data_IF_994856154285
#
_entry.id   IF_994856154285
#
_cell.length_a   1.000
_cell.length_b   1.000
_cell.length_c   1.000
_cell.angle_alpha   90.00
_cell.angle_beta   90.00
_cell.angle_gamma   90.00
#
_symmetry.space_group_name_H-M   'P 1'
#
loop_
_entity.id
_entity.type
_entity.pdbx_description
1 polymer ?
#
# COMPACT_ATOMS: atom_id res chain seq x y z
N UNK A 1 13.91 8.32 -10.90
CA UNK A 1 13.04 8.19 -10.20
C UNK A 1 11.49 8.06 -10.38
N UNK A 2 10.50 7.08 -10.61
CA UNK A 2 9.29 7.73 -11.15
C UNK A 2 8.33 8.43 -10.42
N UNK A 3 8.03 9.52 -10.34
CA UNK A 3 7.19 10.42 -9.72
C UNK A 3 5.57 9.79 -9.47
N UNK A 4 5.23 9.82 -8.21
CA UNK A 4 3.79 9.90 -8.31
C UNK A 4 3.27 11.34 -7.98
N UNK A 5 1.96 11.67 -9.01
CA UNK A 5 0.97 12.90 -8.94
C UNK A 5 0.16 12.30 -7.34
N UNK A 6 0.01 13.16 -6.65
CA UNK A 6 -0.46 13.07 -5.40
C UNK A 6 -1.78 14.09 -5.48
N UNK A 7 -2.79 13.57 -4.93
CA UNK A 7 -4.14 14.55 -5.44
C UNK A 7 -5.02 13.86 -4.36
N UNK A 8 -5.62 15.28 -4.06
CA UNK A 8 -6.76 15.19 -2.74
C UNK A 8 -8.21 15.54 -3.64
N UNK A 9 -9.03 14.62 -3.17
CA UNK A 9 -10.56 14.45 -3.72
C UNK A 9 -10.74 14.48 -2.56
N UNK A 10 -12.01 15.50 -2.17
CA UNK A 10 -13.55 15.64 -1.42
C UNK A 10 -15.02 14.57 -2.31
N UNK A 11 -14.57 14.28 -3.28
CA UNK A 11 -15.69 13.53 -4.03
C UNK A 11 -15.94 11.82 -3.71
N UNK A 12 -16.85 12.00 -3.04
CA UNK A 12 -17.19 10.57 -2.41
C UNK A 12 -17.23 9.11 -3.40
N UNK A 13 -17.39 9.22 -4.43
CA UNK A 13 -17.10 8.37 -5.55
C UNK A 13 -15.64 8.13 -6.42
N UNK A 14 -14.56 8.53 -5.75
CA UNK A 14 -13.05 8.94 -6.43
C UNK A 14 -12.36 7.57 -6.15
N UNK A 15 -11.71 7.58 -7.42
CA UNK A 15 -11.27 6.34 -7.32
C UNK A 15 -9.84 5.81 -6.60
N UNK A 16 -9.01 4.34 -6.65
CA UNK A 16 -8.25 3.81 -5.85
C UNK A 16 -6.75 4.42 -6.39
N UNK A 17 -5.89 4.71 -5.61
CA UNK A 17 -3.89 4.93 -5.84
C UNK A 17 -4.01 3.59 -6.36
N UNK A 18 -2.72 3.88 -7.40
CA UNK A 18 -2.32 3.08 -8.23
C UNK A 18 -1.07 3.48 -8.53
N UNK A 19 -0.08 2.40 -8.94
CA UNK A 19 1.45 2.15 -9.30
C UNK A 19 2.06 1.75 -10.57
N UNK A 20 0.56 1.47 -10.95
CA UNK A 20 0.90 0.71 -12.66
C UNK A 20 1.56 2.13 -13.56
N UNK A 21 2.57 1.58 -14.21
CA UNK A 21 3.53 2.15 -15.03
C UNK A 21 2.66 3.33 -16.01
N UNK A 22 2.45 4.40 -15.98
CA UNK A 22 2.25 5.63 -16.32
C UNK A 22 0.49 5.97 -16.13
N UNK A 23 -0.04 5.41 -15.11
CA UNK A 23 -0.89 5.64 -14.31
C UNK A 23 -0.32 5.68 -12.64
N UNK A 24 0.31 6.18 -12.39
CA UNK A 24 0.79 6.74 -11.27
C UNK A 24 0.53 7.81 -10.48
N UNK A 25 -0.39 7.49 -9.41
CA UNK A 25 -1.05 8.14 -8.72
C UNK A 25 -1.72 7.83 -6.99
N UNK A 26 -1.00 8.48 -6.42
CA UNK A 26 -1.87 8.62 -4.56
C UNK A 26 -2.65 9.37 -4.53
N UNK A 27 -3.96 8.73 -3.75
CA UNK A 27 -4.57 9.86 -3.61
C UNK A 27 -5.26 10.06 -1.76
N UNK A 28 -5.35 11.43 -1.55
CA UNK A 28 -5.83 11.51 -0.19
C UNK A 28 -7.46 12.19 -0.42
N UNK A 29 -8.45 10.48 -0.54
CA UNK A 29 -9.85 10.83 -0.82
C UNK A 29 -10.33 10.92 0.83
N UNK A 30 -10.44 12.25 1.14
CA UNK A 30 -11.67 12.32 2.55
C UNK A 30 -12.64 11.95 2.24
N UNK A 31 -13.68 12.40 0.66
CA UNK A 31 -14.38 12.10 0.44
C UNK A 31 -15.16 11.03 0.95
N UNK A 32 -15.00 9.79 0.20
CA UNK A 32 -14.68 8.29 0.57
C UNK A 32 -15.06 8.32 1.70
N UNK A 33 -14.10 8.40 2.77
CA UNK A 33 -13.87 8.43 3.90
C UNK A 33 -15.31 9.08 4.91
N UNK A 34 -15.85 10.31 4.55
CA UNK A 34 -16.76 10.95 4.84
C UNK A 34 -18.01 10.50 4.65
N UNK A 35 -18.11 9.87 3.57
CA UNK A 35 -19.32 9.00 3.32
C UNK A 35 -19.80 8.48 3.62
N UNK A 36 -19.03 7.25 4.14
CA UNK A 36 -18.74 5.83 5.08
C UNK A 36 -19.08 6.32 6.57
N UNK A 37 -18.12 7.17 6.57
CA UNK A 37 -18.04 7.66 8.34
C UNK A 37 -19.04 8.54 8.97
N UNK A 38 -19.67 9.66 8.19
CA UNK A 38 -20.48 10.75 8.59
C UNK A 38 -19.59 11.68 9.57
N UNK A 39 -18.58 11.40 10.47
CA UNK A 39 -18.16 12.36 11.06
C UNK A 39 -16.94 12.58 10.74
N UNK A 40 -16.37 14.05 10.82
CA UNK A 40 -15.68 14.69 9.94
C UNK A 40 -14.23 13.94 10.74
N UNK A 41 -14.04 14.67 12.06
CA UNK A 41 -12.68 13.88 12.96
C UNK A 41 -12.19 12.17 12.35
N UNK A 42 -13.05 11.96 12.14
CA UNK A 42 -13.06 10.54 12.35
C UNK A 42 -12.71 10.09 10.78
N UNK A 43 -13.25 11.06 9.54
CA UNK A 43 -12.74 10.78 8.06
C UNK A 43 -11.75 11.11 7.82
N UNK A 44 -11.22 12.37 8.54
CA UNK A 44 -10.38 12.99 8.46
C UNK A 44 -8.94 11.92 9.06
N UNK A 45 -9.24 11.44 10.10
CA UNK A 45 -8.13 9.80 10.54
C UNK A 45 -8.17 9.26 9.69
N UNK A 46 -9.02 8.66 9.59
CA UNK A 46 -9.32 7.51 8.36
C UNK A 46 -8.78 7.45 6.84
N UNK A 47 -9.11 9.34 6.02
CA UNK A 47 -7.92 9.48 5.06
C UNK A 47 -6.61 9.51 5.03
N UNK A 48 -6.01 9.97 6.45
CA UNK A 48 -5.05 10.01 6.60
C UNK A 48 -4.13 8.87 6.90
N UNK A 49 -4.97 7.85 7.48
CA UNK A 49 -4.51 6.49 8.04
C UNK A 49 -3.82 5.47 6.55
N UNK A 50 -5.33 5.58 5.40
CA UNK A 50 -5.23 5.30 3.69
C UNK A 50 -4.34 6.09 3.40
N UNK A 51 -4.13 7.24 3.03
CA UNK A 51 -3.00 8.07 2.08
C UNK A 51 -2.03 7.29 2.71
N UNK A 52 -1.19 7.17 3.85
CA UNK A 52 -0.33 6.93 4.38
C UNK A 52 -0.18 5.62 4.09
N UNK A 53 -0.91 4.02 3.85
CA UNK A 53 -1.07 3.10 3.64
C UNK A 53 -0.90 3.38 2.05
N UNK A 54 -1.63 3.98 1.69
CA UNK A 54 -1.72 4.02 -0.05
C UNK A 54 -0.09 4.25 -0.57
N UNK A 55 0.23 5.11 0.26
CA UNK A 55 1.55 5.53 -0.57
C UNK A 55 2.41 4.82 0.03
N UNK A 56 2.87 4.25 1.13
CA UNK A 56 3.79 2.74 1.18
C UNK A 56 3.47 1.89 0.76
N UNK A 57 2.47 1.39 -0.18
CA UNK A 57 2.18 -0.09 -0.40
C UNK A 57 2.15 0.67 -1.73
N UNK A 58 2.13 1.59 -3.04
CA UNK A 58 2.58 1.79 -4.29
C UNK A 58 3.65 2.04 -4.32
N UNK A 59 4.40 2.40 -3.19
CA UNK A 59 5.66 2.60 -3.28
C UNK A 59 6.56 1.43 -3.24
N UNK A 60 6.27 0.32 -2.17
CA UNK A 60 6.75 -0.89 -2.23
C UNK A 60 6.62 -1.83 -3.61
N UNK A 61 5.28 -1.41 -4.28
CA UNK A 61 5.57 -2.10 -5.72
C UNK A 61 6.84 -1.27 -6.68
N UNK A 62 7.17 -0.45 -6.71
CA UNK A 62 8.14 -0.01 -6.79
C UNK A 62 9.75 -0.74 -7.20
N UNK A 63 9.68 -0.89 -5.34
CA UNK A 63 11.23 -1.01 -5.04
C UNK A 63 11.25 -2.90 -5.14
N UNK A 64 9.98 -3.44 -4.69
CA UNK A 64 9.87 -5.23 -5.02
C UNK A 64 10.34 -5.03 -6.51
N UNK A 65 9.45 -4.16 -7.60
CA UNK A 65 10.12 -4.22 -9.03
C UNK A 65 11.50 -4.31 -9.39
N UNK A 66 12.11 -3.26 -8.87
CA UNK A 66 13.73 -3.06 -8.79
C UNK A 66 14.43 -3.78 -8.17
N UNK A 67 14.20 -4.52 -7.10
CA UNK A 67 15.03 -5.64 -6.35
C UNK A 67 14.63 -6.93 -5.91
N UNK A 68 13.22 -6.93 -5.55
CA UNK A 68 12.73 -8.46 -4.76
C UNK A 68 13.43 -9.90 -5.53
N UNK A 69 14.40 -10.54 -4.98
CA UNK A 69 14.41 -11.81 -5.81
C UNK A 69 13.48 -12.56 -5.69
N UNK A 70 12.88 -12.69 -6.97
CA UNK A 70 11.69 -13.59 -7.76
C UNK A 70 10.79 -12.87 -7.71
N UNK A 71 10.90 -11.62 -7.32
CA UNK A 71 9.59 -10.53 -7.96
C UNK A 71 9.37 -10.00 -9.24
N UNK A 72 8.67 -11.10 -9.82
CA UNK A 72 8.09 -10.40 -10.99
C UNK A 72 7.55 -8.95 -10.63
N UNK A 73 6.92 -8.28 -11.68
CA UNK A 73 6.14 -7.22 -12.17
C UNK A 73 4.98 -7.95 -10.97
N UNK A 74 4.39 -8.73 -11.22
CA UNK A 74 3.38 -9.55 -10.93
C UNK A 74 3.50 -9.91 -9.59
N UNK A 75 4.27 -10.44 -9.17
CA UNK A 75 4.58 -10.98 -7.70
C UNK A 75 4.05 -9.84 -6.77
N UNK A 76 4.50 -8.47 -7.49
CA UNK A 76 4.17 -7.68 -6.24
C UNK A 76 2.68 -6.79 -6.85
N UNK A 77 2.32 -7.09 -7.76
CA UNK A 77 1.15 -7.11 -8.22
C UNK A 77 -0.06 -8.09 -7.99
N UNK A 78 0.17 -8.96 -7.55
CA UNK A 78 -0.39 -10.25 -6.98
C UNK A 78 -0.31 -9.66 -5.81
N UNK A 79 0.04 -8.59 -5.14
CA UNK A 79 0.23 -8.69 -3.55
C UNK A 79 0.79 -9.54 -3.00
N UNK A 80 1.93 -10.51 -3.50
CA UNK A 80 2.75 -11.89 -2.81
C UNK A 80 1.78 -12.53 -2.92
N UNK A 81 0.95 -12.88 -4.20
CA UNK A 81 0.31 -13.82 -4.25
C UNK A 81 -0.91 -13.61 -3.26
N UNK A 82 -1.92 -12.86 -2.52
CA UNK A 82 -3.18 -12.65 -2.24
C UNK A 82 -4.09 -12.06 -2.86
N UNK A 83 -3.95 -11.51 -4.15
CA UNK A 83 -4.62 -10.85 -5.14
C UNK A 83 -4.49 -11.49 -6.59
N UNK A 84 -5.46 -11.43 -7.46
CA UNK A 84 -5.26 -11.01 -8.69
C UNK A 84 -4.51 -10.01 -9.70
N UNK A 85 -3.91 -10.02 -10.36
CA UNK A 85 -3.46 -8.77 -11.38
C UNK A 85 -4.62 -7.72 -11.48
N UNK A 86 -5.71 -8.56 -11.19
CA UNK A 86 -6.81 -6.91 -11.05
C UNK A 86 -7.43 -6.92 -10.14
N UNK A 87 -5.99 -7.21 -9.06
CA UNK A 87 -6.19 -6.38 -7.71
C UNK A 87 -7.71 -7.20 -6.23
N UNK A 88 -7.91 -8.23 -7.35
CA UNK A 88 -9.09 -8.92 -6.67
C UNK A 88 -8.24 -9.86 -5.81
N UNK A 89 -8.45 -9.63 -4.49
CA UNK A 89 -8.23 -10.60 -2.97
C UNK A 89 -8.56 -12.10 -3.41
N UNK A 90 -7.72 -12.90 -3.53
CA UNK A 90 -7.95 -14.27 -3.67
C UNK A 90 -8.43 -14.96 -2.12
N UNK A 91 -9.57 -15.75 -2.63
CA UNK A 91 -10.75 -16.10 -1.26
C UNK A 91 -10.00 -16.80 -0.20
N UNK A 92 -9.70 -16.83 0.93
CA UNK A 92 -9.06 -17.23 2.23
C UNK A 92 -7.95 -16.33 2.42
N UNK A 93 -7.05 -15.56 2.46
CA UNK A 93 -6.74 -14.72 2.64
C UNK A 93 -7.30 -13.54 3.61
N UNK A 94 -6.56 -13.73 4.63
CA UNK A 94 -7.42 -13.19 6.04
C UNK A 94 -6.00 -12.46 6.91
N UNK A 95 -5.74 -11.91 6.87
CA UNK A 95 -4.69 -10.61 7.83
C UNK A 95 -4.40 -11.32 9.20
N UNK A 96 -3.76 -11.84 9.43
CA UNK A 96 -2.42 -12.53 10.81
C UNK A 96 -3.67 -11.42 11.91
N UNK A 97 -4.19 -12.13 12.54
CA UNK A 97 -5.21 -11.72 13.87
C UNK A 97 -4.47 -11.08 14.95
N UNK A 98 -3.20 -11.35 14.93
CA UNK A 98 -2.04 -10.68 16.15
C UNK A 98 -0.53 -10.52 15.32
N UNK A 99 0.04 -10.01 15.86
CA UNK A 99 1.32 -9.58 14.97
C UNK A 99 1.53 -8.56 13.95
N UNK A 100 2.62 -8.59 12.92
CA UNK A 100 2.90 -7.72 12.16
C UNK A 100 2.06 -7.76 10.97
N UNK A 101 1.84 -6.92 10.46
CA UNK A 101 0.80 -7.32 9.10
C UNK A 101 1.90 -6.86 7.42
N UNK A 102 2.24 -7.61 6.91
CA UNK A 102 3.06 -7.31 5.57
C UNK A 102 2.07 -6.14 4.53
N UNK A 103 2.96 -4.77 4.63
CA UNK A 103 2.41 -3.89 4.09
C UNK A 103 1.81 -4.09 2.47
N UNK A 104 2.64 -4.91 1.92
CA UNK A 104 2.50 -5.58 0.52
C UNK A 104 1.10 -6.33 0.05
N UNK A 105 0.46 -7.36 1.07
CA UNK A 105 -0.78 -8.35 1.01
C UNK A 105 -1.82 -7.79 1.19
N UNK A 106 -2.85 -8.59 0.81
CA UNK A 106 -4.24 -8.20 0.76
C UNK A 106 -5.03 -9.16 1.19
N UNK A 107 -6.46 -9.08 1.68
CA UNK A 107 -6.89 -9.52 2.91
C UNK A 107 -7.99 -8.88 3.39
N UNK A 108 -8.91 -9.78 4.20
CA UNK A 108 -9.92 -9.19 4.86
C UNK A 108 -9.27 -8.01 5.92
N UNK A 109 -10.02 -7.03 5.77
CA UNK A 109 -9.68 -5.81 6.22
C UNK A 109 -9.78 -5.97 8.09
N UNK A 110 -8.87 -4.96 8.53
CA UNK A 110 -9.21 -5.13 10.68
C UNK A 110 -9.16 -3.83 11.18
N UNK A 111 -10.15 -3.43 12.27
CA UNK A 111 -10.09 -2.61 12.60
C UNK A 111 -8.69 -2.19 13.14
N UNK A 112 -7.57 -2.97 13.40
CA UNK A 112 -6.57 -2.29 13.77
C UNK A 112 -5.41 -2.42 12.74
N UNK A 113 -5.52 -2.64 11.80
CA UNK A 113 -5.05 -2.86 10.88
C UNK A 113 -3.75 -1.64 10.69
N UNK A 114 -3.98 -0.79 10.66
CA UNK A 114 -3.24 0.59 10.29
C UNK A 114 -1.98 0.63 10.84
N UNK A 115 -2.15 0.07 12.58
CA UNK A 115 -0.93 -0.07 13.52
C UNK A 115 0.06 -1.06 13.84
N UNK A 116 -0.41 -1.68 12.56
CA UNK A 116 0.43 -2.76 12.42
C UNK A 116 0.92 -3.38 10.77
N UNK A 117 0.82 -2.47 10.25
CA UNK A 117 1.53 -2.66 8.73
C UNK A 117 3.06 -2.34 8.75
N UNK A 118 4.15 -3.34 8.25
CA UNK A 118 5.24 -3.07 8.35
C UNK A 118 5.54 -3.79 6.89
N UNK A 119 6.68 -3.52 6.61
CA UNK A 119 7.31 -4.14 5.41
C UNK A 119 8.02 -5.09 6.21
N UNK A 120 7.66 -6.11 4.66
CA UNK A 120 8.06 -7.12 5.34
C UNK A 120 10.22 -7.38 5.33
N UNK A 121 10.85 -8.29 6.07
CA UNK A 121 12.05 -8.10 6.17
C UNK A 121 13.07 -8.01 4.95
N UNK A 122 12.49 -8.97 3.46
CA UNK A 122 12.76 -8.96 2.54
C UNK A 122 12.83 -7.85 1.33
N UNK A 123 11.60 -7.21 1.75
CA UNK A 123 11.27 -5.47 1.17
C UNK A 123 12.09 -4.88 1.84
N UNK A 124 12.44 -5.33 3.25
CA UNK A 124 13.62 -3.90 3.92
C UNK A 124 14.52 -4.22 3.00
N UNK A 125 15.13 -5.24 2.99
CA UNK A 125 16.87 -5.88 2.44
C UNK A 125 16.58 -5.34 0.78
N UNK A 126 15.38 -5.22 0.20
CA UNK A 126 15.65 -4.26 -0.90
C UNK A 126 15.62 -2.70 -0.94
N UNK A 127 15.28 -2.08 0.01
CA UNK A 127 14.79 -0.44 0.81
C UNK A 127 16.39 -0.40 1.30
N UNK A 128 17.17 -0.98 1.49
CA UNK A 128 18.80 -1.04 2.47
C UNK A 128 19.58 -1.00 1.04
N UNK A 129 19.67 -2.09 0.38
CA UNK A 129 20.26 -1.89 -1.08
C UNK A 129 20.20 -1.01 -1.74
N UNK A 130 19.30 -0.22 -2.51
CA UNK A 130 18.51 0.86 -3.11
C UNK A 130 18.29 2.04 -2.63
N UNK A 131 18.72 1.97 -1.30
CA UNK A 131 19.50 3.23 -0.80
C UNK A 131 20.94 3.33 -0.45
N UNK A 132 21.71 2.25 -1.12
CA UNK A 132 23.20 2.60 -1.57
C UNK A 132 24.03 2.67 -0.07
N UNK A 133 23.19 2.04 1.14
CA UNK A 133 24.43 2.53 2.31
C UNK A 133 25.63 2.10 2.33
N UNK A 134 26.53 3.18 2.68
CA UNK A 134 27.88 2.73 2.50
C UNK A 134 27.90 2.59 4.56
N UNK A 135 28.68 1.66 5.09
CA UNK A 135 28.74 1.74 6.82
C UNK A 135 30.50 1.88 6.46
N UNK A 136 30.73 2.86 7.07
CA UNK A 136 31.87 3.35 7.71
C UNK A 136 32.87 2.91 8.32
N UNK A 137 33.52 2.22 8.30
CA UNK A 137 34.18 0.87 9.45
C UNK A 137 35.21 1.38 10.18
#
# INVERSE_FOLDING_TARGET
MRTFSLISSLDPDFQASVSLSGFEKIYYNYGDSYKDIQDELQALLDANNRYKWDSAHEMGHKVLDEYGEGSSPDYSWTHKGTSTLMQKTIPGNVMPAQGEIDVMKYGKYRPDMYTRLVAADEDVQGLIWLSRIKFDD
#
